data_IF_749268489331
#
_entry.id   IF_749268489331
#
_cell.length_a   1.000
_cell.length_b   1.000
_cell.length_c   1.000
_cell.angle_alpha   90.00
_cell.angle_beta   90.00
_cell.angle_gamma   90.00
#
_symmetry.space_group_name_H-M   'P 1'
#
loop_
_entity.id
_entity.type
_entity.pdbx_description
1 polymer ?
#
# COMPACT_ATOMS: atom_id res chain seq x y z
N UNK A 1 8.08 -7.79 -4.09
CA UNK A 1 7.56 -7.18 -5.05
C UNK A 1 5.69 -7.70 -5.27
N UNK A 2 5.67 -8.90 -5.65
CA UNK A 2 4.48 -9.73 -6.07
C UNK A 2 4.14 -10.56 -4.91
N UNK A 3 5.15 -9.93 -3.24
CA UNK A 3 3.89 -10.58 -2.20
C UNK A 3 2.64 -10.46 -1.66
N UNK A 4 2.13 -8.89 -2.03
CA UNK A 4 0.65 -8.94 -1.99
C UNK A 4 -0.25 -9.81 -3.12
N UNK A 5 0.25 -9.84 -3.87
CA UNK A 5 -0.30 -10.89 -5.32
C UNK A 5 -0.20 -12.07 -4.81
N UNK A 6 0.79 -12.98 -4.55
CA UNK A 6 0.67 -13.86 -3.88
C UNK A 6 -0.12 -14.19 -2.75
N UNK A 7 -0.59 -13.20 -1.86
CA UNK A 7 -0.90 -13.74 -0.64
C UNK A 7 -2.82 -13.42 -1.44
N UNK A 8 -2.89 -12.70 -2.21
CA UNK A 8 -4.60 -12.31 -2.55
C UNK A 8 -4.84 -13.66 -3.43
N UNK A 9 -3.43 -14.04 -4.33
CA UNK A 9 -4.19 -16.16 -4.66
C UNK A 9 -4.16 -16.80 -3.87
N UNK A 10 -3.33 -16.59 -2.98
CA UNK A 10 -3.44 -17.94 -1.93
C UNK A 10 -4.80 -17.73 -1.43
N UNK A 11 -5.48 -16.77 -0.91
CA UNK A 11 -6.59 -16.32 -0.14
C UNK A 11 -7.86 -16.67 -1.13
N UNK A 12 -7.70 -16.81 -2.32
CA UNK A 12 -8.72 -17.58 -3.04
C UNK A 12 -8.35 -18.81 -3.78
N UNK A 13 -7.33 -19.09 -3.47
CA UNK A 13 -7.37 -20.78 -3.69
C UNK A 13 -7.98 -21.60 -2.47
N UNK A 14 -8.11 -21.01 -1.08
CA UNK A 14 -8.61 -20.99 0.02
C UNK A 14 -10.44 -21.20 -0.18
N UNK A 15 -10.65 -20.20 -0.77
CA UNK A 15 -12.43 -20.17 -0.72
C UNK A 15 -12.68 -20.66 -1.47
N UNK A 16 -11.78 -21.13 -2.88
CA UNK A 16 -12.26 -22.02 -4.12
C UNK A 16 -12.53 -23.24 -3.73
N UNK A 17 -12.06 -23.62 -2.22
CA UNK A 17 -12.01 -25.13 -1.36
C UNK A 17 -12.82 -25.48 -0.63
N UNK A 18 -13.74 -24.44 -0.48
CA UNK A 18 -15.25 -24.56 0.80
C UNK A 18 -16.08 -24.45 -0.29
N UNK A 19 -16.87 -25.73 0.17
CA UNK A 19 -18.01 -26.08 -0.94
C UNK A 19 -19.18 -25.27 -0.59
N UNK A 20 -19.16 -24.83 0.80
CA UNK A 20 -20.24 -23.49 2.02
C UNK A 20 -20.00 -22.06 0.43
N UNK A 21 -18.77 -22.12 0.26
CA UNK A 21 -18.97 -20.74 -0.89
C UNK A 21 -19.24 -20.83 -2.20
N UNK A 22 -18.94 -22.08 -2.65
CA UNK A 22 -19.56 -22.00 -4.30
C UNK A 22 -21.06 -22.24 -4.24
N UNK A 23 -22.06 -22.96 -2.93
CA UNK A 23 -23.11 -23.06 -3.27
C UNK A 23 -23.59 -21.26 -2.69
N UNK A 24 -23.24 -21.10 -2.19
CA UNK A 24 -23.66 -19.42 -1.14
C UNK A 24 -23.36 -18.24 -2.05
N UNK A 25 -22.02 -18.45 -2.31
CA UNK A 25 -21.27 -17.11 -2.93
C UNK A 25 -21.50 -17.07 -4.35
N UNK A 26 -22.12 -18.10 -5.05
CA UNK A 26 -22.34 -17.99 -6.18
C UNK A 26 -22.85 -16.60 -7.07
N UNK A 27 -23.74 -16.44 -6.35
CA UNK A 27 -24.47 -14.65 -7.37
C UNK A 27 -23.92 -13.95 -6.38
N UNK A 28 -22.67 -14.04 -5.22
CA UNK A 28 -22.06 -13.14 -4.84
C UNK A 28 -20.91 -12.86 -4.87
N UNK A 29 -20.31 -13.51 -5.75
CA UNK A 29 -18.44 -13.61 -6.50
C UNK A 29 -17.84 -12.58 -6.55
N UNK A 30 -18.46 -11.78 -6.91
CA UNK A 30 -17.95 -10.25 -6.83
C UNK A 30 -17.37 -9.07 -5.40
N UNK A 31 -16.63 -8.84 -5.59
CA UNK A 31 -15.75 -7.97 -4.68
C UNK A 31 -16.74 -6.70 -4.74
N UNK A 32 -17.11 -6.57 -3.35
CA UNK A 32 -17.70 -5.18 -3.22
C UNK A 32 -16.30 -4.41 -3.17
N UNK A 33 -16.63 -2.45 -3.20
CA UNK A 33 -15.89 -1.95 -3.18
C UNK A 33 -14.95 -1.98 -1.79
N UNK A 34 -15.88 -1.86 -0.75
CA UNK A 34 -15.53 -1.85 0.64
C UNK A 34 -14.36 -3.30 0.95
N UNK A 35 -14.47 -4.48 -0.15
CA UNK A 35 -13.94 -5.23 0.07
C UNK A 35 -12.51 -5.46 -0.94
N UNK A 36 -12.86 -4.44 -1.57
CA UNK A 36 -11.58 -4.14 -2.28
C UNK A 36 -10.37 -3.39 -1.37
N UNK A 37 -11.21 -1.91 -1.22
CA UNK A 37 -10.35 -1.24 0.01
C UNK A 37 -9.78 -2.30 0.97
N UNK A 38 -10.39 -2.81 2.08
CA UNK A 38 -9.76 -3.64 2.92
C UNK A 38 -8.88 -4.47 2.44
N UNK A 39 -8.98 -5.14 1.65
CA UNK A 39 -8.01 -6.04 1.04
C UNK A 39 -6.46 -5.33 1.15
N UNK A 40 -6.80 -3.61 0.01
CA UNK A 40 -5.42 -3.40 -0.29
C UNK A 40 -4.71 -2.91 0.88
N UNK A 41 -5.55 -1.99 2.23
CA UNK A 41 -5.05 -1.89 3.12
C UNK A 41 -4.49 -2.76 4.13
N UNK A 42 -5.30 -3.89 4.26
CA UNK A 42 -4.34 -4.91 4.96
C UNK A 42 -3.48 -5.61 4.30
N UNK A 43 -2.66 -5.30 3.02
CA UNK A 43 -1.30 -6.04 2.41
C UNK A 43 -0.76 -4.95 2.46
N UNK A 44 -0.66 -3.65 2.39
CA UNK A 44 -0.06 -2.92 2.87
C UNK A 44 0.14 -2.15 4.39
N UNK A 45 -0.68 -3.15 5.51
CA UNK A 45 -0.46 -3.04 7.12
C UNK A 45 0.83 -4.16 6.52
N UNK A 46 0.54 -5.36 6.31
CA UNK A 46 1.63 -6.76 6.43
C UNK A 46 2.91 -6.26 5.99
N UNK A 47 2.62 -5.40 4.09
CA UNK A 47 4.04 -5.19 4.08
C UNK A 47 4.86 -3.78 4.91
N UNK A 48 4.19 -3.12 5.63
CA UNK A 48 4.68 -2.31 6.38
C UNK A 48 5.36 -2.83 7.87
N UNK A 49 4.70 -3.83 8.37
CA UNK A 49 4.91 -4.35 9.42
C UNK A 49 6.33 -5.37 9.33
N UNK A 50 6.46 -6.28 8.47
CA UNK A 50 7.59 -6.34 7.59
C UNK A 50 9.03 -5.57 7.15
N UNK A 51 8.80 -4.58 6.57
CA UNK A 51 9.72 -3.90 6.20
C UNK A 51 10.29 -2.97 7.35
N UNK A 52 9.16 -2.59 8.45
CA UNK A 52 9.73 -2.04 9.51
C UNK A 52 10.63 -2.61 10.03
N UNK A 53 10.52 -4.56 10.28
CA UNK A 53 11.53 -5.24 11.09
C UNK A 53 12.36 -5.32 10.61
N UNK A 54 12.86 -5.15 9.43
CA UNK A 54 13.82 -5.30 8.74
C UNK A 54 15.04 -3.83 8.49
N UNK A 55 14.26 -3.00 8.38
CA UNK A 55 15.01 -1.73 7.50
C UNK A 55 14.30 -0.73 9.28
N UNK A 56 14.19 -0.66 10.14
CA UNK A 56 14.09 -0.28 11.26
C UNK A 56 13.07 1.02 11.30
N UNK A 57 13.48 2.62 11.52
CA UNK A 57 12.83 3.69 11.72
C UNK A 57 12.81 4.52 10.64
N UNK A 58 13.59 4.58 9.25
CA UNK A 58 14.47 5.50 8.43
C UNK A 58 13.55 6.44 8.36
N UNK A 59 12.01 5.97 8.15
CA UNK A 59 11.25 7.40 7.64
C UNK A 59 11.12 8.15 8.79
N UNK A 60 11.14 7.62 10.02
CA UNK A 60 10.80 8.45 10.87
C UNK A 60 11.50 9.49 11.48
N UNK A 61 13.00 8.77 11.15
CA UNK A 61 14.36 9.31 11.24
C UNK A 61 14.51 10.70 10.44
N UNK A 62 14.50 10.34 9.33
CA UNK A 62 14.45 11.51 8.21
C UNK A 62 13.43 12.35 8.31
N UNK A 63 12.46 12.33 8.30
CA UNK A 63 11.34 13.02 9.03
C UNK A 63 11.36 13.58 10.31
N UNK A 64 12.21 13.26 11.50
CA UNK A 64 12.92 14.40 12.40
C UNK A 64 13.86 15.36 12.20
N UNK A 65 14.32 15.06 10.87
CA UNK A 65 15.71 15.92 10.43
C UNK A 65 14.74 16.65 9.88
N UNK A 66 14.51 16.72 8.86
CA UNK A 66 13.59 17.43 7.69
C UNK A 66 12.18 17.88 7.40
N UNK A 67 11.65 16.96 9.33
CA UNK A 67 10.15 17.66 8.83
C UNK A 67 9.37 16.96 7.92
N UNK A 68 7.98 18.18 7.65
CA UNK A 68 6.90 17.65 6.96
C UNK A 68 7.50 17.40 5.65
N UNK A 69 8.79 18.23 5.05
CA UNK A 69 8.98 18.00 3.49
C UNK A 69 9.81 17.09 3.33
N UNK A 70 10.05 16.00 4.02
CA UNK A 70 10.50 14.71 3.34
C UNK A 70 9.49 13.71 3.32
N UNK A 71 8.41 13.61 3.50
CA UNK A 71 6.89 13.16 3.33
C UNK A 71 6.51 13.48 1.98
N UNK A 72 6.88 15.01 1.92
CA UNK A 72 6.09 15.82 0.59
C UNK A 72 7.26 15.50 -0.46
N UNK A 73 8.07 15.27 -0.16
CA UNK A 73 9.42 14.95 -1.13
C UNK A 73 8.92 13.46 -1.37
N UNK A 74 9.25 13.19 -0.33
CA UNK A 74 8.81 11.42 -1.05
C UNK A 74 7.26 11.13 -2.00
N UNK A 75 6.32 11.70 -1.46
CA UNK A 75 4.77 11.88 -2.51
C UNK A 75 5.02 12.23 -3.14
N UNK A 76 5.83 13.55 -4.07
CA UNK A 76 5.72 13.82 -5.12
C UNK A 76 6.86 13.09 -6.41
N UNK A 77 7.95 12.49 -5.31
CA UNK A 77 8.25 11.27 -6.51
C UNK A 77 7.29 10.34 -7.37
N UNK A 78 6.59 10.02 -6.29
CA UNK A 78 5.54 8.90 -6.37
C UNK A 78 4.52 9.58 -7.18
N UNK A 79 3.63 10.45 -7.72
CA UNK A 79 2.92 11.19 -8.07
C UNK A 79 3.82 11.28 -9.69
N UNK A 80 5.06 12.07 -9.81
CA UNK A 80 5.42 12.30 -10.97
C UNK A 80 5.92 10.84 -12.03
N UNK A 81 6.01 9.54 -10.77
CA UNK A 81 6.17 8.30 -11.40
C UNK A 81 4.60 8.02 -11.46
N UNK A 82 3.93 8.35 -10.90
CA UNK A 82 2.37 7.78 -11.36
C UNK A 82 2.25 8.67 -12.61
N UNK A 83 2.25 10.01 -12.70
CA UNK A 83 2.20 11.06 -13.68
C UNK A 83 2.36 10.35 -15.46
N UNK A 84 4.18 9.92 -15.42
CA UNK A 84 4.97 9.30 -15.97
C UNK A 84 3.84 7.77 -17.21
N UNK A 85 3.61 7.12 -16.34
CA UNK A 85 2.99 5.97 -16.54
C UNK A 85 1.64 5.77 -16.85
N UNK A 86 1.01 6.57 -16.22
CA UNK A 86 -0.27 6.53 -16.43
C UNK A 86 -0.61 7.02 -17.85
N UNK A 87 0.20 7.74 -18.88
CA UNK A 87 0.10 8.36 -19.90
C UNK A 87 0.97 7.48 -20.81
N UNK A 88 2.17 6.92 -20.49
CA UNK A 88 2.78 5.86 -21.30
C UNK A 88 2.68 4.39 -21.21
N UNK A 89 2.26 3.30 -22.33
CA UNK A 89 2.50 2.10 -22.11
C UNK A 89 3.67 1.48 -21.66
N UNK A 90 3.91 0.54 -20.42
CA UNK A 90 4.94 0.70 -19.74
C UNK A 90 5.82 -0.24 -20.86
N UNK A 91 6.96 0.70 -20.74
CA UNK A 91 7.84 0.26 -21.47
C UNK A 91 9.04 -1.15 -21.03
N UNK A 92 8.96 -0.64 -19.56
CA UNK A 92 9.62 -1.39 -18.87
C UNK A 92 7.97 -2.35 -18.05
N UNK A 93 7.91 -3.65 -18.21
CA UNK A 93 6.69 -4.46 -17.65
C UNK A 93 7.26 -4.56 -16.23
N UNK A 94 7.99 -4.59 -15.46
CA UNK A 94 8.16 -4.41 -13.91
C UNK A 94 7.85 -3.39 -13.26
N UNK A 95 7.24 -2.46 -14.06
CA UNK A 95 6.89 -1.16 -13.24
C UNK A 95 5.73 -1.15 -13.45
N UNK A 96 4.29 -1.83 -13.37
CA UNK A 96 3.43 -1.46 -13.24
C UNK A 96 3.00 -0.25 -12.46
N UNK A 97 1.75 0.78 -13.28
CA UNK A 97 1.22 2.01 -12.49
C UNK A 97 0.58 1.56 -11.11
N UNK A 98 0.07 -0.27 -10.86
CA UNK A 98 -0.75 -0.22 -9.67
C UNK A 98 0.75 -0.15 -8.58
N UNK A 99 1.98 -0.58 -8.90
CA UNK A 99 3.22 -0.62 -7.45
C UNK A 99 3.01 0.96 -7.43
N UNK A 100 2.80 1.83 -8.30
CA UNK A 100 3.27 3.12 -7.72
C UNK A 100 2.23 3.75 -7.20
N UNK A 101 0.92 3.60 -7.70
CA UNK A 101 -0.36 4.12 -6.50
C UNK A 101 -0.03 3.19 -5.51
N UNK A 102 0.41 2.12 -4.94
CA UNK A 102 0.70 1.94 -3.50
C UNK A 102 1.54 2.30 -2.87
N UNK A 103 2.58 2.68 -3.69
CA UNK A 103 3.65 3.50 -3.12
C UNK A 103 3.53 4.82 -2.60
N UNK A 104 2.77 5.58 -3.55
CA UNK A 104 2.31 6.84 -3.44
C UNK A 104 1.40 6.77 -1.84
N UNK A 105 0.59 5.73 -2.09
CA UNK A 105 -0.72 5.96 -0.92
C UNK A 105 0.10 5.31 0.42
N UNK A 106 1.49 4.51 0.34
CA UNK A 106 2.24 4.10 1.68
C UNK A 106 3.04 5.52 1.93
N UNK A 107 3.75 5.95 1.11
CA UNK A 107 4.08 7.39 1.63
C UNK A 107 3.12 8.20 1.98
N UNK A 108 1.88 8.51 1.60
CA UNK A 108 1.12 9.62 2.26
C UNK A 108 0.35 8.90 3.66
N UNK A 109 0.15 7.33 4.09
CA UNK A 109 0.25 7.19 5.45
C UNK A 109 1.14 7.45 6.11
N UNK A 110 2.68 6.91 5.92
CA UNK A 110 3.63 7.16 6.47
C UNK A 110 3.54 8.54 7.02
N UNK A 111 3.61 9.57 6.29
CA UNK A 111 3.66 10.83 6.61
C UNK A 111 2.72 11.51 7.86
N UNK A 112 1.14 10.77 7.06
CA UNK A 112 0.44 11.24 8.28
C UNK A 112 0.59 10.59 9.46
N UNK A 113 1.36 9.52 9.91
CA UNK A 113 1.90 9.13 10.85
C UNK A 113 2.64 9.85 11.82
N UNK A 114 3.60 9.87 11.09
CA UNK A 114 4.91 11.09 11.64
C UNK A 114 4.02 12.81 12.41
N UNK A 115 3.49 12.71 11.23
CA UNK A 115 2.19 14.02 11.58
C UNK A 115 1.40 14.19 12.90
N UNK A 116 0.66 13.01 12.83
CA UNK A 116 0.01 12.55 14.24
C UNK A 116 0.92 12.40 15.42
N UNK A 117 2.15 11.87 15.13
CA UNK A 117 2.92 11.82 16.21
C UNK A 117 3.19 12.92 17.03
N UNK A 118 3.81 14.06 16.21
CA UNK A 118 4.27 15.07 16.59
C UNK A 118 3.47 16.20 17.17
N UNK A 119 1.97 16.37 16.62
CA UNK A 119 1.30 16.62 17.42
C UNK A 119 0.99 16.36 18.76
N UNK A 120 0.64 14.64 18.95
CA UNK A 120 0.23 14.52 19.97
C UNK A 120 1.10 14.91 21.14
N UNK A 121 2.73 14.87 21.22
CA UNK A 121 3.77 14.92 21.40
C UNK A 121 3.96 16.98 21.72
N UNK A 122 3.29 17.43 20.87
CA UNK A 122 3.20 19.35 21.25
C UNK A 122 4.52 19.88 20.63
N UNK A 123 4.89 18.62 19.53
CA UNK A 123 6.34 19.56 18.76
C UNK A 123 5.90 20.07 16.92
N UNK A 124 4.87 19.91 17.03
CA UNK A 124 4.60 21.21 15.38
C UNK A 124 4.07 22.13 15.79
#
# INVERSE_FOLDING_TARGET
>A
MDEWKDSIIGANLNWSELPFNSLIMGEQNEKTDADRFKEITDKMSDTYKRKNHDYGNAFSEMYDELGINYGYGKIREKVNRIKTLKDNEAQVANEPLEDALLDCANYCILTLMEYQKRKEHGTD
#
